data_IF_336358846284
#
_entry.id   IF_336358846284
#
_cell.length_a   1.000
_cell.length_b   1.000
_cell.length_c   1.000
_cell.angle_alpha   90.00
_cell.angle_beta   90.00
_cell.angle_gamma   90.00
#
_symmetry.space_group_name_H-M   'P 1'
#
loop_
_entity.id
_entity.type
_entity.pdbx_description
1 polymer ?
#
# COMPACT_ATOMS: atom_id res chain seq x y z
N UNK A 1 25.99 44.54 3.33
CA UNK A 1 24.95 44.99 2.76
C UNK A 1 23.75 43.40 3.07
N UNK A 2 23.20 42.62 3.70
CA UNK A 2 22.11 41.88 4.11
C UNK A 2 21.23 41.73 2.90
N UNK A 3 20.82 41.35 2.19
CA UNK A 3 19.69 41.27 1.52
C UNK A 3 18.49 40.53 2.43
N UNK A 4 17.70 41.74 2.65
CA UNK A 4 16.12 41.35 3.10
C UNK A 4 15.44 40.75 2.62
N UNK A 5 15.59 39.12 3.27
CA UNK A 5 14.17 38.02 2.79
C UNK A 5 12.87 38.89 2.59
N UNK A 6 12.70 39.24 1.56
CA UNK A 6 10.79 39.60 1.25
C UNK A 6 10.01 38.62 2.16
N UNK A 7 8.90 39.06 3.39
CA UNK A 7 7.86 38.56 3.45
C UNK A 7 7.03 37.91 2.54
N UNK A 8 6.54 36.90 2.10
CA UNK A 8 5.15 36.26 2.02
C UNK A 8 4.71 36.46 0.78
N UNK A 9 4.80 36.31 -0.58
CA UNK A 9 4.34 35.72 -1.32
C UNK A 9 2.93 34.73 -1.07
N UNK A 10 1.97 35.03 -0.91
CA UNK A 10 0.53 34.46 -0.74
C UNK A 10 0.62 33.46 -2.02
N UNK A 11 1.18 32.39 -1.66
CA UNK A 11 0.80 31.30 -2.27
C UNK A 11 -0.71 31.03 -2.92
N UNK A 12 -0.96 31.09 -4.32
CA UNK A 12 -2.86 31.01 -3.87
C UNK A 12 -3.04 29.13 -3.43
N UNK A 13 -3.94 28.77 -3.32
CA UNK A 13 -4.44 27.47 -3.40
C UNK A 13 -4.03 26.38 -3.58
N UNK A 14 -3.42 25.68 -3.45
CA UNK A 14 -2.43 24.74 -3.89
C UNK A 14 -3.19 23.44 -4.80
N UNK A 15 -2.47 23.12 -5.92
CA UNK A 15 -2.91 22.24 -6.76
C UNK A 15 -2.99 20.86 -5.86
N UNK A 16 -4.30 20.06 -5.92
CA UNK A 16 -4.58 19.06 -5.27
C UNK A 16 -4.33 17.48 -6.34
N UNK A 17 -3.67 16.55 -6.61
CA UNK A 17 -3.78 15.68 -7.60
C UNK A 17 -4.33 14.17 -6.64
N UNK A 18 -4.86 13.62 -7.13
CA UNK A 18 -4.62 11.86 -6.76
C UNK A 18 -4.79 11.19 -7.62
N UNK A 19 -3.79 9.98 -7.53
CA UNK A 19 -4.44 8.36 -8.30
C UNK A 19 -4.55 7.69 -7.40
N UNK A 20 -5.88 7.28 -8.00
CA UNK A 20 -6.66 6.13 -6.81
C UNK A 20 -6.79 5.27 -7.60
N UNK A 21 -6.46 3.73 -7.23
CA UNK A 21 -6.77 2.52 -8.23
C UNK A 21 -7.34 1.35 -6.96
N UNK A 22 -8.20 0.48 -7.79
CA UNK A 22 -8.94 -0.66 -7.05
C UNK A 22 -8.75 -1.45 -7.81
N UNK A 23 -8.57 -2.66 -7.00
CA UNK A 23 -8.59 -4.39 -8.13
C UNK A 23 -9.05 -4.93 -7.17
N UNK A 24 -10.23 -5.52 -8.07
CA UNK A 24 -10.99 -6.45 -7.70
C UNK A 24 -10.75 -8.16 -8.46
N UNK A 25 -10.67 -7.92 -9.66
CA UNK A 25 -10.26 -9.16 -10.91
C UNK A 25 -8.84 -9.49 -10.79
N UNK A 26 -8.44 -10.76 -10.52
CA UNK A 26 -7.03 -11.08 -10.05
C UNK A 26 -7.52 -12.58 -11.40
N UNK A 27 -6.46 -12.54 -12.03
CA UNK A 27 -6.40 -13.56 -13.08
C UNK A 27 -6.27 -14.83 -12.52
N UNK A 28 -5.38 -15.12 -10.96
CA UNK A 28 -4.34 -16.24 -10.84
C UNK A 28 -4.56 -16.19 -8.83
N UNK A 29 -5.49 -15.61 -8.56
CA UNK A 29 -5.75 -15.10 -7.23
C UNK A 29 -7.34 -14.97 -6.83
N UNK A 30 -7.87 -15.13 -5.98
CA UNK A 30 -9.15 -14.81 -5.50
C UNK A 30 -9.56 -13.51 -5.77
N UNK A 31 -11.06 -13.02 -6.13
CA UNK A 31 -11.39 -11.69 -6.36
C UNK A 31 -11.56 -11.25 -5.05
N UNK A 32 -11.83 -10.00 -4.96
CA UNK A 32 -11.88 -8.85 -4.19
C UNK A 32 -13.12 -8.57 -4.15
N UNK A 33 -13.92 -8.09 -3.07
CA UNK A 33 -15.35 -7.65 -4.08
C UNK A 33 -15.44 -5.79 -3.80
N UNK A 34 -14.37 -5.14 -2.70
CA UNK A 34 -14.76 -3.54 -2.09
C UNK A 34 -14.00 -2.61 -3.16
N UNK A 35 -12.37 -3.24 -3.58
CA UNK A 35 -11.24 -2.34 -4.16
C UNK A 35 -12.01 -1.57 -4.96
N UNK A 36 -12.45 -1.62 -6.15
CA UNK A 36 -13.35 -0.85 -7.31
C UNK A 36 -13.98 -0.07 -6.83
N UNK A 37 -15.57 -0.13 -6.12
CA UNK A 37 -16.05 0.51 -4.95
C UNK A 37 -15.43 1.48 -4.07
N UNK A 38 -14.52 0.98 -3.23
CA UNK A 38 -13.28 2.34 -2.57
C UNK A 38 -13.36 3.03 -3.36
N UNK A 39 -12.41 2.96 -4.43
CA UNK A 39 -11.88 3.93 -5.52
C UNK A 39 -12.86 4.51 -5.92
N UNK A 40 -14.10 4.29 -6.58
CA UNK A 40 -15.12 4.86 -7.31
C UNK A 40 -15.46 5.65 -6.45
N UNK A 41 -15.80 5.60 -5.33
CA UNK A 41 -16.13 6.56 -4.36
C UNK A 41 -15.29 7.84 -3.57
N UNK A 42 -13.73 6.76 -3.17
CA UNK A 42 -13.37 8.13 -2.96
C UNK A 42 -12.76 9.11 -4.18
N UNK A 43 -12.66 8.64 -4.87
CA UNK A 43 -12.45 9.40 -6.63
C UNK A 43 -13.12 10.19 -6.47
N UNK A 44 -14.82 9.90 -6.34
CA UNK A 44 -15.79 11.08 -6.84
C UNK A 44 -15.92 12.23 -5.09
N UNK A 45 -15.46 11.46 -3.80
CA UNK A 45 -15.20 12.62 -2.81
C UNK A 45 -14.13 13.87 -2.83
N UNK A 46 -12.79 12.82 -3.81
CA UNK A 46 -11.75 14.01 -3.72
C UNK A 46 -12.03 14.46 -4.91
N UNK A 47 -12.85 14.30 -5.88
CA UNK A 47 -13.17 15.65 -7.06
C UNK A 47 -14.34 16.57 -6.40
N UNK A 48 -14.79 16.60 -5.68
CA UNK A 48 -15.71 17.20 -5.01
C UNK A 48 -15.03 18.35 -4.05
N UNK A 49 -13.55 18.26 -2.99
CA UNK A 49 -13.15 18.95 -2.48
C UNK A 49 -12.07 19.38 -3.29
N UNK A 50 -12.22 19.13 -4.59
CA UNK A 50 -11.31 20.27 -5.23
C UNK A 50 -9.79 19.17 -6.04
N UNK A 51 -9.93 18.09 -5.77
CA UNK A 51 -8.72 17.09 -6.24
C UNK A 51 -8.82 17.08 -7.87
N UNK A 52 -8.31 17.22 -8.80
CA UNK A 52 -7.59 16.62 -10.06
C UNK A 52 -7.48 15.20 -9.70
N UNK A 53 -8.26 14.20 -10.06
CA UNK A 53 -8.61 12.94 -9.80
C UNK A 53 -7.89 12.13 -10.83
N UNK A 54 -6.99 11.59 -11.30
CA UNK A 54 -6.67 10.37 -12.37
C UNK A 54 -7.18 8.79 -11.76
N UNK A 55 -8.61 8.73 -12.42
CA UNK A 55 -9.38 7.80 -12.47
C UNK A 55 -9.39 6.53 -12.97
N UNK A 56 -7.61 5.71 -12.23
CA UNK A 56 -7.94 4.74 -13.48
C UNK A 56 -8.54 3.28 -12.95
N UNK A 57 -10.07 3.28 -12.66
CA UNK A 57 -10.85 2.33 -12.48
C UNK A 57 -10.83 1.13 -13.40
N UNK A 58 -10.26 1.74 -14.58
CA UNK A 58 -9.54 0.71 -15.86
C UNK A 58 -8.23 0.04 -16.14
N UNK A 59 -7.24 0.66 -15.09
CA UNK A 59 -5.86 0.01 -14.90
C UNK A 59 -5.97 -0.96 -13.86
N UNK A 60 -5.44 -2.11 -14.79
CA UNK A 60 -5.81 -3.63 -14.22
C UNK A 60 -4.72 -4.27 -14.11
N UNK A 61 -3.45 -4.02 -15.20
CA UNK A 61 -2.13 -5.12 -15.63
C UNK A 61 -0.96 -4.24 -14.98
N UNK A 62 0.15 -5.01 -15.09
CA UNK A 62 1.46 -4.21 -14.32
C UNK A 62 1.90 -3.12 -15.15
N UNK A 63 1.73 -3.37 -16.37
CA UNK A 63 2.06 -2.11 -17.77
C UNK A 63 1.09 -0.58 -17.59
N UNK A 64 -0.15 -1.41 -17.26
CA UNK A 64 -1.20 0.03 -17.06
C UNK A 64 -0.81 0.71 -16.00
N UNK A 65 -0.50 -0.25 -14.57
CA UNK A 65 -0.42 0.40 -13.32
C UNK A 65 0.79 1.12 -12.98
N UNK A 66 2.18 0.84 -14.40
CA UNK A 66 3.14 1.61 -14.30
C UNK A 66 2.95 2.68 -14.70
N UNK A 67 2.41 2.66 -16.29
CA UNK A 67 1.79 3.61 -17.25
C UNK A 67 1.57 4.97 -16.71
N UNK A 68 0.83 4.16 -15.34
CA UNK A 68 -0.27 5.87 -14.47
C UNK A 68 0.42 6.20 -13.70
N UNK A 69 1.13 5.48 -12.84
CA UNK A 69 2.07 6.04 -11.93
C UNK A 69 3.01 7.05 -12.58
N UNK A 70 3.44 7.00 -13.69
CA UNK A 70 4.44 7.61 -14.78
C UNK A 70 3.97 8.57 -14.67
N UNK A 71 2.94 8.84 -15.72
CA UNK A 71 2.14 9.94 -16.02
C UNK A 71 1.68 10.38 -15.01
N UNK A 72 1.44 10.12 -13.61
CA UNK A 72 0.69 10.80 -12.84
C UNK A 72 1.57 11.42 -11.77
N UNK A 73 3.26 10.63 -11.86
CA UNK A 73 4.33 11.44 -11.65
C UNK A 73 5.04 12.79 -12.40
N UNK A 74 4.54 12.56 -13.85
CA UNK A 74 5.04 13.64 -14.17
C UNK A 74 3.77 14.96 -14.27
N UNK A 75 2.83 14.59 -14.20
CA UNK A 75 1.91 15.86 -13.58
C UNK A 75 1.88 16.51 -12.54
N UNK A 76 2.99 16.19 -11.68
CA UNK A 76 3.06 16.55 -10.01
C UNK A 76 4.03 17.80 -10.16
N UNK A 77 4.00 18.79 -9.88
CA UNK A 77 4.76 20.17 -9.57
C UNK A 77 4.79 19.91 -8.06
N UNK A 78 6.09 21.44 -7.53
CA UNK A 78 6.58 21.34 -6.49
C UNK A 78 5.36 22.09 -6.19
N UNK A 79 5.09 21.87 -4.69
CA UNK A 79 3.82 22.61 -3.88
C UNK A 79 2.43 21.57 -3.83
N UNK A 80 2.36 21.02 -5.35
CA UNK A 80 0.94 19.95 -5.03
C UNK A 80 1.15 19.61 -3.56
N UNK A 81 -0.33 19.42 -3.30
CA UNK A 81 -0.69 18.27 -2.40
C UNK A 81 -1.17 16.94 -3.12
N UNK A 82 -0.88 15.72 -2.79
CA UNK A 82 -0.74 14.35 -3.93
C UNK A 82 -1.27 13.69 -2.97
N UNK A 83 -2.52 13.16 -3.34
CA UNK A 83 -2.63 12.01 -2.86
C UNK A 83 -2.89 10.52 -3.51
N UNK A 84 -1.97 9.66 -3.05
CA UNK A 84 -1.93 8.14 -3.89
C UNK A 84 -2.82 7.32 -3.09
N UNK A 85 -3.97 6.28 -3.11
CA UNK A 85 -4.04 5.24 -2.93
C UNK A 85 -4.20 3.61 -3.57
N UNK A 86 -4.20 3.07 -3.43
CA UNK A 86 -4.18 1.38 -3.57
C UNK A 86 -5.40 1.15 -2.93
N UNK A 87 -6.24 -0.45 -3.17
CA UNK A 87 -6.94 -0.83 -2.46
C UNK A 87 -6.64 -2.24 -3.57
N UNK A 88 -6.41 -3.39 -3.11
CA UNK A 88 -6.23 -4.81 -3.73
C UNK A 88 -5.28 -5.59 -3.04
N UNK A 89 -4.90 -6.56 -3.13
CA UNK A 89 -3.68 -7.41 -3.14
C UNK A 89 -2.54 -7.08 -2.85
N UNK A 90 -1.90 -7.42 -1.67
CA UNK A 90 -0.56 -6.97 -1.40
C UNK A 90 -0.08 -8.19 -0.77
N UNK A 91 1.71 -7.84 -1.09
CA UNK A 91 2.54 -8.53 -0.83
C UNK A 91 3.77 -7.97 -0.02
N UNK A 92 3.67 -8.51 1.61
CA UNK A 92 5.33 -8.43 1.96
C UNK A 92 6.23 -9.11 1.60
N UNK A 93 7.26 -8.68 1.19
CA UNK A 93 8.87 -9.68 0.55
C UNK A 93 10.09 -9.36 1.14
N UNK A 94 10.67 -9.66 2.16
CA UNK A 94 12.08 -9.36 2.39
C UNK A 94 11.78 -7.62 2.53
N UNK A 95 10.98 -7.36 3.42
CA UNK A 95 10.58 -5.79 4.70
C UNK A 95 10.23 -4.93 3.47
N UNK A 96 9.92 -5.34 2.01
CA UNK A 96 9.24 -4.62 0.86
C UNK A 96 7.85 -4.74 0.70
N UNK A 97 7.00 -3.56 0.40
CA UNK A 97 5.71 -3.67 -0.26
C UNK A 97 5.40 -4.03 -1.45
N UNK A 98 4.87 -4.93 -1.84
CA UNK A 98 3.90 -4.91 -3.43
C UNK A 98 2.97 -5.17 -3.37
N UNK A 99 2.49 -3.68 -4.63
CA UNK A 99 1.39 -4.26 -4.35
C UNK A 99 0.96 -5.07 -6.38
N UNK A 100 -0.19 -6.58 -6.27
CA UNK A 100 -0.32 -7.12 -7.08
C UNK A 100 -0.97 -6.47 -8.04
N UNK A 101 -0.52 -6.20 -9.39
CA UNK A 101 -1.94 -6.20 -10.59
C UNK A 101 -2.74 -7.21 -10.95
N UNK A 102 -3.86 -7.29 -11.84
CA UNK A 102 -4.65 -8.15 -12.39
C UNK A 102 -3.88 -9.37 -12.43
N UNK A 103 -2.91 -9.19 -13.72
CA UNK A 103 -1.94 -9.79 -14.16
C UNK A 103 -0.85 -10.50 -13.59
N UNK A 104 -0.90 -10.50 -12.36
CA UNK A 104 0.39 -11.02 -11.54
C UNK A 104 0.23 -12.42 -11.76
N UNK A 105 1.31 -13.35 -11.78
CA UNK A 105 1.56 -15.01 -12.23
C UNK A 105 1.51 -15.07 -10.78
N UNK A 106 1.02 -16.88 -10.96
CA UNK A 106 0.85 -17.77 -9.70
C UNK A 106 2.79 -17.78 -9.22
N UNK A 107 3.03 -18.25 -8.55
CA UNK A 107 4.08 -18.29 -8.23
C UNK A 107 4.82 -20.13 -8.49
N UNK A 108 5.44 -19.87 -8.89
CA UNK A 108 6.12 -21.16 -9.59
C UNK A 108 6.06 -22.18 -8.41
N UNK A 109 5.27 -23.27 -8.81
CA UNK A 109 6.09 -24.49 -8.21
C UNK A 109 7.02 -25.12 -7.83
N UNK A 110 7.65 -25.80 -7.21
CA UNK A 110 8.68 -26.03 -6.83
C UNK A 110 8.63 -27.80 -7.52
N UNK A 111 8.84 -27.88 -8.62
CA UNK A 111 9.24 -29.39 -8.95
C UNK A 111 10.32 -30.31 -8.43
N UNK A 112 9.98 -31.50 -8.43
CA UNK A 112 11.58 -32.62 -8.25
C UNK A 112 12.43 -32.29 -9.41
N UNK A 113 12.23 -31.69 -10.45
CA UNK A 113 13.30 -31.44 -11.38
C UNK A 113 14.08 -30.43 -11.01
N UNK A 114 13.58 -29.19 -10.02
CA UNK A 114 14.38 -28.08 -9.55
C UNK A 114 15.92 -28.56 -8.35
N UNK A 115 15.10 -29.91 -8.00
CA UNK A 115 15.63 -30.86 -7.15
C UNK A 115 17.09 -31.51 -7.76
N UNK A 116 16.68 -31.66 -9.10
CA UNK A 116 17.96 -33.17 -10.29
C UNK A 116 18.94 -32.05 -10.37
N UNK A 117 19.00 -30.78 -10.49
CA UNK A 117 20.28 -29.98 -10.12
C UNK A 117 20.84 -30.32 -9.66
N UNK A 118 20.65 -30.51 -8.60
CA UNK A 118 21.47 -31.03 -6.85
C UNK A 118 21.97 -32.42 -7.32
N UNK A 119 22.73 -32.65 -8.03
CA UNK A 119 23.60 -34.04 -8.63
C UNK A 119 23.87 -34.72 -7.10
N UNK A 120 23.71 -36.06 -6.70
CA UNK A 120 24.21 -36.59 -5.76
C UNK A 120 23.37 -36.78 -4.73
N UNK A 121 22.66 -36.62 -4.49
CA UNK A 121 21.78 -36.58 -3.02
C UNK A 121 20.93 -37.77 -2.64
N UNK A 122 22.14 -39.03 -2.09
CA UNK A 122 21.30 -40.26 -1.81
C UNK A 122 20.31 -40.13 -0.68
N UNK A 123 19.00 -41.12 -0.47
CA UNK A 123 18.23 -40.78 0.39
C UNK A 123 18.12 -40.90 2.13
N UNK A 124 19.75 -41.65 2.29
CA UNK A 124 20.54 -42.49 3.37
C UNK A 124 21.27 -41.31 4.50
N UNK A 125 21.63 -39.87 3.21
CA UNK A 125 22.25 -39.12 4.09
C UNK A 125 21.28 -37.69 4.62
N UNK A 126 21.21 -37.69 5.89
CA UNK A 126 20.05 -36.88 6.78
C UNK A 126 21.13 -35.59 6.69
N UNK A 127 22.26 -35.60 6.57
CA UNK A 127 23.36 -34.50 6.36
C UNK A 127 23.09 -33.47 4.47
N UNK A 128 23.30 -34.45 3.87
CA UNK A 128 22.79 -34.06 2.43
C UNK A 128 21.11 -33.43 2.21
N UNK A 129 20.39 -34.30 3.18
CA UNK A 129 19.02 -34.04 2.80
C UNK A 129 18.61 -32.70 3.35
N UNK A 130 19.16 -32.17 4.74
CA UNK A 130 19.31 -30.17 5.11
C UNK A 130 19.93 -29.72 4.45
N UNK A 131 20.83 -29.93 3.81
CA UNK A 131 21.57 -29.26 3.17
C UNK A 131 20.58 -29.03 1.36
N UNK A 132 19.72 -29.76 0.72
CA UNK A 132 19.19 -29.79 -0.51
C UNK A 132 17.68 -29.30 0.61
N UNK A 133 17.11 -29.26 1.46
CA UNK A 133 16.05 -28.02 2.01
C UNK A 133 16.60 -26.89 2.31
N UNK A 134 17.86 -26.50 2.63
CA UNK A 134 18.51 -25.28 2.30
C UNK A 134 18.40 -24.54 0.95
N UNK A 135 18.94 -25.63 0.46
CA UNK A 135 19.03 -25.09 -1.09
C UNK A 135 17.89 -24.68 -2.12
N UNK A 136 16.79 -25.46 -1.84
CA UNK A 136 15.13 -25.52 -2.40
C UNK A 136 14.96 -24.10 -1.61
N UNK A 137 15.19 -24.02 -0.62
CA UNK A 137 14.82 -22.58 0.24
C UNK A 137 15.39 -21.71 -0.16
N UNK A 138 16.48 -21.55 -0.60
CA UNK A 138 17.27 -20.18 -1.24
C UNK A 138 16.32 -20.12 -2.60
N UNK A 139 16.40 -21.18 -3.67
CA UNK A 139 15.61 -21.37 -4.53
C UNK A 139 14.98 -20.39 -5.12
N UNK A 140 14.24 -20.93 -4.03
CA UNK A 140 12.65 -20.87 -4.03
C UNK A 140 12.37 -19.27 -3.50
N UNK A 141 13.28 -19.19 -2.50
CA UNK A 141 13.25 -17.35 -2.41
C UNK A 141 13.61 -16.64 -3.36
N UNK A 142 14.47 -16.99 -4.10
CA UNK A 142 15.06 -16.01 -5.40
C UNK A 142 14.05 -15.85 -6.31
N UNK A 143 13.64 -16.83 -6.63
CA UNK A 143 12.61 -17.06 -8.05
C UNK A 143 11.66 -16.47 -7.13
N UNK A 144 10.97 -16.25 -5.90
CA UNK A 144 9.73 -15.60 -5.43
C UNK A 144 10.67 -13.74 -5.77
N UNK A 145 11.45 -13.65 -5.06
CA UNK A 145 12.22 -12.40 -5.52
C UNK A 145 12.23 -11.68 -6.84
N UNK A 146 12.92 -12.61 -7.64
CA UNK A 146 12.63 -11.95 -9.18
C UNK A 146 11.17 -11.76 -9.76
N UNK A 147 10.43 -12.50 -9.54
CA UNK A 147 8.97 -12.13 -9.89
C UNK A 147 8.47 -11.32 -9.26
N UNK A 148 8.58 -11.24 -7.95
CA UNK A 148 7.95 -9.81 -7.18
C UNK A 148 9.08 -8.30 -8.29
N UNK A 149 9.54 -8.69 -8.25
CA UNK A 149 10.46 -7.61 -8.54
C UNK A 149 9.97 -7.34 -10.13
N UNK A 150 9.69 -8.15 -11.07
CA UNK A 150 8.92 -8.27 -12.24
C UNK A 150 8.01 -7.98 -12.79
N UNK A 151 7.01 -8.31 -12.03
CA UNK A 151 5.79 -8.22 -11.77
C UNK A 151 4.60 -7.91 -10.58
N UNK A 152 5.39 -7.33 -9.91
CA UNK A 152 4.77 -6.39 -8.75
C UNK A 152 5.34 -5.32 -9.10
N UNK A 153 4.43 -4.08 -8.22
CA UNK A 153 4.44 -2.81 -8.33
C UNK A 153 4.96 -2.62 -6.77
N UNK A 154 6.46 -2.20 -6.80
CA UNK A 154 6.88 -2.15 -5.17
C UNK A 154 6.64 -0.20 -4.75
N UNK A 155 5.67 -1.11 -3.74
CA UNK A 155 5.19 0.39 -2.89
C UNK A 155 5.85 1.32 -2.34
N UNK A 156 6.93 1.11 -1.92
CA UNK A 156 8.13 2.17 -1.65
C UNK A 156 8.82 2.96 -2.92
N UNK A 157 8.88 2.22 -4.02
CA UNK A 157 9.32 2.98 -5.30
C UNK A 157 8.39 3.76 -5.97
N UNK A 158 7.11 3.52 -5.91
CA UNK A 158 6.17 4.76 -5.93
C UNK A 158 6.24 5.61 -4.98
N UNK A 159 6.42 6.02 -3.74
CA UNK A 159 6.28 6.60 -3.03
C UNK A 159 7.36 8.10 -3.10
N UNK A 160 8.74 6.64 -3.18
CA UNK A 160 9.68 7.94 -3.65
C UNK A 160 9.99 8.50 -4.55
N UNK A 161 9.17 7.86 -6.04
CA UNK A 161 8.94 8.42 -7.21
C UNK A 161 7.57 9.95 -7.37
N UNK A 162 7.13 10.08 -6.22
CA UNK A 162 6.17 10.96 -6.04
C UNK A 162 6.80 11.87 -5.73
N UNK A 163 7.30 11.88 -4.52
CA UNK A 163 7.77 12.52 -3.52
C UNK A 163 8.90 13.40 -3.73
N UNK A 164 10.12 12.80 -5.00
CA UNK A 164 11.01 13.08 -5.44
C UNK A 164 10.68 14.33 -6.79
N UNK A 165 9.36 14.49 -6.97
CA UNK A 165 8.88 15.83 -7.80
C UNK A 165 8.87 16.78 -6.43
N UNK A 166 9.04 17.09 -5.05
CA UNK A 166 9.02 17.55 -4.17
C UNK A 166 7.69 17.94 -3.61
N UNK A 167 6.30 17.74 -4.15
CA UNK A 167 5.44 17.98 -3.65
C UNK A 167 5.46 18.93 -2.24
N UNK A 168 4.10 19.44 -1.65
CA UNK A 168 3.83 19.98 -0.54
C UNK A 168 3.63 18.82 0.81
N UNK A 169 2.90 17.78 0.05
CA UNK A 169 3.20 16.46 1.21
C UNK A 169 2.22 15.49 0.02
N UNK A 170 3.41 14.24 0.38
CA UNK A 170 2.43 12.95 -0.52
C UNK A 170 1.22 12.41 0.95
N UNK A 171 0.52 11.61 0.30
CA UNK A 171 -0.52 10.90 1.15
C UNK A 171 -0.26 9.51 0.45
N UNK A 172 -0.54 9.00 1.03
CA UNK A 172 -0.39 7.69 0.40
C UNK A 172 -0.86 6.73 1.54
N UNK A 173 -1.99 5.82 0.81
CA UNK A 173 -2.46 5.09 1.64
C UNK A 173 -3.02 3.73 1.14
N UNK A 174 -2.87 2.54 1.58
CA UNK A 174 -2.48 1.27 1.16
C UNK A 174 -3.90 1.00 2.20
N UNK A 175 -4.27 0.63 1.12
CA UNK A 175 -5.70 -0.86 1.65
C UNK A 175 -5.56 -2.13 0.88
N UNK A 176 -4.66 -2.67 1.55
CA UNK A 176 -4.46 -4.05 0.57
C UNK A 176 -5.06 -5.48 1.91
N UNK A 177 -5.59 -5.90 1.19
CA UNK A 177 -6.04 -7.06 1.73
C UNK A 177 -4.86 -7.88 1.66
N UNK A 178 -4.40 -8.93 2.59
CA UNK A 178 -3.44 -9.58 2.48
C UNK A 178 -3.88 -11.23 2.42
N UNK A 179 -3.78 -11.81 1.09
CA UNK A 179 -3.57 -13.31 1.20
C UNK A 179 -2.47 -14.17 1.34
N UNK A 180 -2.89 -14.77 2.08
CA UNK A 180 -1.67 -15.87 2.42
C UNK A 180 -1.43 -16.45 0.94
N UNK A 181 -0.17 -15.84 0.25
CA UNK A 181 0.38 -16.40 -0.94
C UNK A 181 1.00 -17.47 -0.85
N UNK A 182 2.09 -17.43 0.14
CA UNK A 182 2.96 -18.17 0.43
C UNK A 182 2.31 -19.59 0.96
N UNK A 183 1.15 -19.55 1.42
CA UNK A 183 0.59 -21.02 1.72
C UNK A 183 0.69 -21.79 0.50
N UNK A 184 1.69 -22.75 0.25
CA UNK A 184 1.95 -23.55 -0.47
C UNK A 184 1.02 -24.63 0.22
N UNK A 185 -0.05 -25.36 -0.47
CA UNK A 185 -0.72 -26.52 0.62
C UNK A 185 0.27 -27.69 0.42
N UNK A 186 1.40 -27.83 -0.67
CA UNK A 186 1.87 -28.98 -0.67
C UNK A 186 3.02 -28.96 0.30
N UNK A 187 3.44 -27.91 0.75
CA UNK A 187 4.13 -28.17 1.95
C UNK A 187 3.60 -27.96 3.42
N UNK A 188 2.27 -28.33 3.53
CA UNK A 188 1.34 -28.84 4.35
C UNK A 188 0.88 -30.81 4.22
N UNK A 189 1.42 -31.02 3.18
CA UNK A 189 1.14 -32.30 2.81
C UNK A 189 2.51 -33.44 3.31
N UNK A 190 3.23 -32.81 3.56
CA UNK A 190 4.82 -33.76 3.27
C UNK A 190 4.67 -33.68 5.14
N UNK A 191 3.96 -33.48 6.20
CA UNK A 191 4.10 -33.52 7.64
C UNK A 191 4.95 -32.58 8.15
N UNK A 192 5.56 -31.68 7.60
CA UNK A 192 6.49 -31.04 8.18
C UNK A 192 5.14 -30.49 9.45
N UNK A 193 5.64 -30.77 10.48
CA UNK A 193 4.93 -30.11 12.13
C UNK A 193 4.75 -28.84 11.95
N UNK A 194 3.43 -28.64 12.40
CA UNK A 194 3.35 -26.75 12.26
C UNK A 194 3.90 -25.95 13.04
N UNK A 195 4.96 -26.55 13.65
CA UNK A 195 5.98 -25.96 14.60
C UNK A 195 7.29 -25.12 14.20
N UNK A 196 7.40 -25.14 12.67
CA UNK A 196 8.01 -24.79 12.24
C UNK A 196 7.51 -23.34 11.26
N UNK A 197 6.41 -22.60 11.71
CA UNK A 197 5.74 -21.66 11.25
C UNK A 197 6.57 -20.41 11.25
N UNK A 198 7.82 -20.04 11.00
CA UNK A 198 9.06 -19.22 11.08
C UNK A 198 8.66 -18.31 9.60
N UNK A 199 7.76 -18.17 9.45
CA UNK A 199 6.69 -17.62 7.85
C UNK A 199 5.35 -16.71 8.88
N UNK A 200 5.50 -16.64 9.79
CA UNK A 200 4.72 -15.42 10.71
C UNK A 200 4.22 -14.75 9.34
N UNK A 201 3.10 -14.59 8.57
CA UNK A 201 2.52 -13.22 7.91
C UNK A 201 2.59 -12.24 8.44
N UNK A 202 3.74 -11.48 8.43
CA UNK A 202 3.94 -10.12 9.04
C UNK A 202 3.24 -9.06 7.66
N UNK A 203 2.91 -8.46 8.52
CA UNK A 203 1.75 -7.33 7.91
C UNK A 203 2.73 -6.43 6.89
N UNK A 204 2.13 -5.59 6.27
CA UNK A 204 2.79 -4.65 5.04
C UNK A 204 4.52 -4.55 6.00
N UNK A 205 5.19 -4.14 5.47
CA UNK A 205 6.38 -3.13 6.01
C UNK A 205 6.36 -1.82 6.65
N UNK A 206 6.95 -1.27 7.63
CA UNK A 206 6.55 0.10 7.65
C UNK A 206 7.46 0.69 6.48
N UNK A 207 6.63 1.88 5.74
CA UNK A 207 7.10 2.42 4.61
C UNK A 207 7.71 4.02 5.39
N UNK A 208 8.81 4.82 5.00
CA UNK A 208 9.21 5.71 5.67
C UNK A 208 9.39 6.54 3.94
N UNK A 209 9.31 7.75 4.29
CA UNK A 209 9.61 8.95 3.51
C UNK A 209 9.32 10.52 3.82
N UNK A 210 9.90 11.47 4.12
CA UNK A 210 10.28 12.92 4.67
C UNK A 210 9.57 13.72 3.48
N UNK A 211 8.59 14.58 4.48
CA UNK A 211 7.32 14.98 3.74
C UNK A 211 6.02 14.47 3.23
N UNK A 212 6.12 12.88 3.87
CA UNK A 212 4.68 11.64 3.68
C UNK A 212 4.46 11.98 4.61
N UNK A 213 2.57 11.22 4.81
CA UNK A 213 2.31 10.75 5.58
C UNK A 213 1.69 8.71 5.00
N UNK A 214 1.65 8.34 5.51
CA UNK A 214 1.59 7.08 4.95
C UNK A 214 0.68 6.08 6.08
N UNK A 215 -0.69 5.66 5.59
CA UNK A 215 -1.79 4.89 6.26
C UNK A 215 -1.67 3.56 5.45
N UNK A 216 -1.98 2.73 6.23
CA UNK A 216 -2.21 1.48 6.07
C UNK A 216 -2.98 0.57 6.50
N UNK A 217 -4.10 0.39 6.24
CA UNK A 217 -5.52 -0.47 6.95
C UNK A 217 -5.46 -0.86 7.68
N UNK A 218 -4.39 -1.73 7.79
CA UNK A 218 -3.87 -2.62 8.96
C UNK A 218 -2.35 -2.27 9.31
N UNK A 219 -2.53 -2.98 11.10
CA UNK A 219 -1.06 -2.87 11.42
C UNK A 219 -0.34 -3.93 10.63
N UNK A 220 1.18 -3.95 10.78
CA UNK A 220 2.19 -5.26 10.11
C UNK A 220 1.94 -6.16 10.91
N UNK A 221 1.64 -7.44 10.57
CA UNK A 221 1.16 -8.40 11.33
C UNK A 221 -0.23 -9.07 11.26
N UNK A 222 -1.26 -7.90 11.22
CA UNK A 222 -2.45 -8.57 11.03
C UNK A 222 -2.88 -8.24 9.72
N UNK A 223 -4.23 -9.15 9.28
CA UNK A 223 -4.99 -8.61 8.17
C UNK A 223 -6.10 -7.86 7.76
N UNK A 224 -6.46 -7.91 6.98
CA UNK A 224 -8.03 -7.05 6.69
C UNK A 224 -8.80 -7.93 6.05
N UNK A 225 -9.88 -8.41 6.75
CA UNK A 225 -11.06 -9.52 5.74
C UNK A 225 -11.83 -8.46 4.81
N UNK A 226 -11.62 -9.14 3.95
CA UNK A 226 -12.58 -8.38 2.79
C UNK A 226 -14.11 -9.22 3.21
N UNK A 227 -14.93 -8.01 3.82
CA UNK A 227 -16.10 -8.16 3.73
C UNK A 227 -17.37 -8.21 2.96
N UNK A 228 -17.58 -9.25 2.14
CA UNK A 228 -18.06 -9.58 1.25
C UNK A 228 -19.79 -9.11 1.11
N UNK A 229 -20.12 -8.98 2.22
CA UNK A 229 -21.68 -8.36 2.44
C UNK A 229 -21.70 -6.76 2.66
N UNK A 230 -20.43 -5.79 2.65
CA UNK A 230 -20.31 -4.73 2.94
C UNK A 230 -20.27 -4.18 1.46
N UNK A 231 -20.01 -2.53 1.15
CA UNK A 231 -19.72 -2.42 -0.38
C UNK A 231 -18.51 -1.62 0.17
N UNK A 232 -17.99 -1.25 1.07
CA UNK A 232 -16.32 -0.97 1.33
C UNK A 232 -15.84 -1.57 2.25
N UNK A 233 -14.76 -1.37 2.09
CA UNK A 233 -13.54 -2.02 3.13
C UNK A 233 -13.97 -1.15 4.87
N UNK A 234 -13.61 -1.84 5.59
CA UNK A 234 -13.93 -1.34 6.82
C UNK A 234 -12.68 0.44 6.96
N UNK A 235 -11.59 0.01 6.64
CA UNK A 235 -10.69 1.30 6.61
C UNK A 235 -11.80 2.40 5.60
N UNK A 236 -12.03 2.11 4.48
CA UNK A 236 -12.58 3.56 3.41
C UNK A 236 -14.07 3.73 3.80
N UNK A 237 -14.62 2.81 5.24
CA UNK A 237 -15.84 3.39 4.90
C UNK A 237 -15.59 4.17 6.44
N UNK A 238 -14.61 4.38 6.98
CA UNK A 238 -14.69 5.44 7.90
C UNK A 238 -13.89 6.71 7.17
N UNK A 239 -12.77 6.25 6.29
CA UNK A 239 -12.55 7.65 5.32
C UNK A 239 -13.07 8.34 4.75
N UNK A 240 -14.43 7.73 4.34
CA UNK A 240 -15.46 8.06 3.72
C UNK A 240 -16.14 9.38 4.55
N UNK A 241 -16.07 8.77 5.73
CA UNK A 241 -16.99 9.57 6.96
C UNK A 241 -15.97 10.88 6.80
N UNK A 242 -14.98 11.12 7.33
CA UNK A 242 -13.63 11.97 7.86
C UNK A 242 -13.59 12.75 6.92
N UNK A 243 -12.62 12.42 5.38
CA UNK A 243 -11.96 12.81 4.57
C UNK A 243 -12.50 14.34 4.19
N UNK A 244 -13.82 14.52 4.16
CA UNK A 244 -14.31 15.75 3.58
C UNK A 244 -14.43 16.71 4.51
N UNK A 245 -14.54 16.40 6.35
CA UNK A 245 -14.15 16.97 7.51
C UNK A 245 -13.47 18.65 6.96
N UNK A 246 -14.33 19.98 6.76
CA UNK A 246 -13.95 21.36 6.27
C UNK A 246 -12.63 21.48 7.92
N UNK A 247 -11.57 21.98 7.39
CA UNK A 247 -10.39 22.65 8.04
C UNK A 247 -10.10 21.57 9.37
N UNK A 248 -10.28 20.46 9.47
CA UNK A 248 -9.44 19.18 9.87
C UNK A 248 -7.77 18.76 9.25
N UNK A 249 -7.23 18.66 10.06
CA UNK A 249 -5.73 18.11 9.83
C UNK A 249 -6.31 16.98 9.49
N UNK A 250 -5.11 15.91 8.12
CA UNK A 250 -4.79 15.03 7.88
C UNK A 250 -4.97 13.64 8.50
N UNK A 251 -3.96 14.40 9.98
CA UNK A 251 -3.72 13.26 10.91
C UNK A 251 -5.05 13.25 11.67
N UNK A 252 -5.26 14.41 12.19
CA UNK A 252 -6.74 13.64 13.01
C UNK A 252 -7.43 13.02 12.29
N UNK A 253 -8.16 13.72 10.75
CA UNK A 253 -9.16 12.55 10.36
C UNK A 253 -8.60 11.16 10.02
N UNK A 254 -7.41 11.20 9.99
CA UNK A 254 -6.53 9.58 9.65
C UNK A 254 -6.95 8.48 11.20
N UNK A 255 -6.89 9.67 12.29
CA UNK A 255 -6.93 9.32 13.62
C UNK A 255 -8.27 8.45 13.78
N UNK A 256 -9.32 9.61 13.63
CA UNK A 256 -10.74 9.69 13.45
C UNK A 256 -11.12 7.95 12.86
N UNK A 257 -10.72 7.76 11.63
CA UNK A 257 -10.75 6.93 10.69
C UNK A 257 -9.81 5.61 11.76
N UNK A 258 -8.93 5.82 12.22
CA UNK A 258 -8.56 4.55 12.99
C UNK A 258 -9.47 4.09 14.48
N UNK A 259 -9.69 5.07 14.79
CA UNK A 259 -10.45 4.91 15.90
C UNK A 259 -11.80 3.89 15.40
N UNK A 260 -12.38 4.39 14.51
CA UNK A 260 -13.80 4.02 13.93
C UNK A 260 -13.42 1.64 13.50
N UNK A 261 -12.51 2.15 12.56
CA UNK A 261 -11.91 0.97 12.43
C UNK A 261 -11.32 -0.07 13.26
N UNK A 262 -11.10 0.47 14.92
CA UNK A 262 -10.91 -0.29 15.61
C UNK A 262 -11.85 -0.51 16.57
N UNK A 263 -12.83 0.27 16.62
CA UNK A 263 -14.40 0.01 17.52
C UNK A 263 -15.09 -0.82 16.50
N UNK A 264 -15.38 -1.08 15.10
CA UNK A 264 -16.19 -1.68 14.36
C UNK A 264 -15.51 -2.76 14.20
N UNK A 265 -13.94 -3.34 14.55
CA UNK A 265 -13.76 -4.65 13.87
C UNK A 265 -13.21 -4.81 15.73
N UNK A 266 -13.94 -4.65 16.51
CA UNK A 266 -13.52 -5.20 18.28
C UNK A 266 -12.08 -5.21 17.90
N UNK A 267 -11.09 -4.34 17.35
CA UNK A 267 -9.73 -4.50 17.70
C UNK A 267 -8.86 -5.75 16.86
N UNK A 268 -9.42 -6.62 16.25
CA UNK A 268 -9.04 -7.28 15.16
C UNK A 268 -8.38 -6.36 13.84
N UNK A 269 -8.70 -5.19 13.48
CA UNK A 269 -8.17 -4.73 12.51
C UNK A 269 -7.22 -3.35 13.06
N UNK A 270 -6.39 -2.78 12.93
CA UNK A 270 -5.81 -1.76 13.69
C UNK A 270 -4.90 -1.33 12.40
N UNK A 271 -5.56 0.39 11.76
CA UNK A 271 -5.03 0.81 10.87
C UNK A 271 -3.14 1.21 11.14
N UNK A 272 -2.26 1.58 10.91
CA UNK A 272 -0.98 2.13 11.07
C UNK A 272 -0.75 3.02 10.06
N UNK A 273 -0.36 4.33 10.82
CA UNK A 273 0.24 5.20 10.42
C UNK A 273 1.39 5.76 10.82
N UNK A 274 2.31 6.34 9.42
CA UNK A 274 3.85 6.64 9.40
C UNK A 274 4.05 8.47 8.98
N UNK A 275 4.10 9.44 9.75
CA UNK A 275 3.77 10.32 9.93
C UNK A 275 5.17 11.16 9.70
N UNK A 276 5.65 11.70 8.57
CA UNK A 276 6.68 12.40 8.72
C UNK A 276 6.70 13.60 7.97
N UNK A 277 5.75 13.99 8.04
CA UNK A 277 5.43 15.90 7.59
C UNK A 277 6.22 16.56 8.11
N UNK A 278 6.39 17.23 6.72
CA UNK A 278 7.21 18.37 7.48
C UNK A 278 6.45 20.48 7.32
N UNK A 279 5.07 19.91 7.20
CA UNK A 279 4.11 20.99 7.75
C UNK A 279 3.32 20.73 8.66
N UNK A 280 2.70 21.41 9.29
CA UNK A 280 1.30 21.58 9.86
C UNK A 280 0.20 21.74 9.39
N UNK A 281 -1.22 21.46 9.74
CA UNK A 281 -2.37 21.69 9.60
C UNK A 281 -2.34 21.67 8.26
N UNK A 282 -2.43 20.28 7.64
CA UNK A 282 -2.80 19.74 5.98
C UNK A 282 -4.03 19.43 6.02
N UNK A 283 -4.92 20.55 5.30
CA UNK A 283 -6.04 20.51 5.19
C UNK A 283 -6.59 20.31 4.11
N UNK A 284 -7.32 19.05 3.83
CA UNK A 284 -7.81 18.09 2.24
C UNK A 284 -9.44 19.33 1.84
N UNK A 285 -9.83 19.63 3.29
CA UNK A 285 -11.40 20.25 2.28
C UNK A 285 -11.30 21.57 3.35
N UNK A 286 -11.97 22.68 3.02
CA UNK A 286 -11.32 23.90 3.26
C UNK A 286 -10.62 25.04 2.89
N UNK A 287 -10.27 25.72 3.31
CA UNK A 287 -9.41 27.06 3.21
C UNK A 287 -8.99 27.22 5.12
N UNK A 288 -8.17 26.88 5.00
CA UNK A 288 -7.14 26.81 6.12
C UNK A 288 -7.27 28.32 6.31
N UNK A 289 -8.24 29.09 7.30
CA UNK A 289 -8.30 30.12 8.00
C UNK A 289 -7.23 30.39 8.94
N UNK A 290 -6.20 31.13 8.18
CA UNK A 290 -5.03 31.72 9.55
C UNK A 290 -5.80 32.13 10.84
N UNK A 291 -5.66 31.56 11.76
CA UNK A 291 -6.40 31.84 13.01
C UNK A 291 -5.37 33.28 13.17
N UNK A 292 -6.22 34.16 13.13
CA UNK A 292 -6.20 35.53 13.58
C UNK A 292 -5.11 35.39 15.42
N UNK A 293 -4.40 35.71 15.54
CA UNK A 293 -3.81 36.31 16.52
C UNK A 293 -4.60 36.63 17.65
N UNK A 294 -5.57 36.46 17.85
CA UNK A 294 -6.26 37.42 18.72
C UNK A 294 -5.46 37.13 20.24
N UNK A 295 -4.01 38.10 20.09
CA UNK A 295 -3.53 38.34 21.36
C UNK A 295 -3.85 40.01 21.57
N UNK A 296 -4.65 40.54 22.06
CA UNK A 296 -4.73 41.43 23.36
C UNK A 296 -4.55 41.60 24.43
#
# INVERSE_FOLDING_TARGET
MAAEATPGAAFGPRRRLALVIGINDYENYSKLTNPKNDAEKLSSLLQNIGFIVDTSSLVKTYAEVMRKVLDFQLSIEPNDVVLFYFAGHGIQWEGQNYLMPKDFPKFPEINEADLKEIDGISEKDIVKKKIADILIKDISKKKISDILKMKAVNAQDILNTLSDRKPYVTIFLLDCCREYILRNPDLNRRGVNSNTSNFKSTGLAAMHKAGALIAFACAPGTFVDDRPKDKNSLFMKHLLEHITTPNEDIVNILRDVTNGVMKDSNDEQIPFLSVQLRHNNIYLCGQGRGKKNDFE
#
